data_IF_456469428517
#
_entry.id   IF_456469428517
#
_cell.length_a   1.000
_cell.length_b   1.000
_cell.length_c   1.000
_cell.angle_alpha   90.00
_cell.angle_beta   90.00
_cell.angle_gamma   90.00
#
_symmetry.space_group_name_H-M   'P 1'
#
loop_
_entity.id
_entity.type
_entity.pdbx_description
1 polymer ?
#
# COMPACT_ATOMS: atom_id res chain seq x y z
N UNK A 1 12.10 -29.76 -3.15
CA UNK A 1 10.67 -29.00 -3.92
C UNK A 1 10.77 -27.88 -2.75
N UNK A 2 10.28 -26.59 -3.43
CA UNK A 2 10.53 -25.36 -2.60
C UNK A 2 9.52 -24.67 -2.34
N UNK A 3 9.81 -24.90 -0.78
CA UNK A 3 8.82 -24.68 0.01
C UNK A 3 7.67 -23.57 0.53
N UNK A 4 7.02 -23.09 -0.95
CA UNK A 4 6.19 -21.98 -0.98
C UNK A 4 4.86 -22.37 -1.15
N UNK A 5 4.22 -22.13 0.00
CA UNK A 5 2.88 -22.15 0.63
C UNK A 5 2.13 -20.75 -0.33
N UNK A 6 0.89 -21.44 -1.20
CA UNK A 6 -0.35 -20.38 -2.14
C UNK A 6 -1.70 -20.53 -0.97
N UNK A 7 -2.12 -19.18 -1.14
CA UNK A 7 -3.44 -19.34 -0.45
C UNK A 7 -4.19 -18.97 -1.52
N UNK A 8 -5.54 -20.31 -1.97
CA UNK A 8 -6.24 -20.36 -2.99
C UNK A 8 -7.61 -20.17 -2.62
N UNK A 9 -8.47 -19.18 -2.91
CA UNK A 9 -9.43 -18.73 -2.58
C UNK A 9 -10.57 -19.89 -2.87
N UNK A 10 -11.06 -20.41 -4.26
CA UNK A 10 -11.86 -20.75 -4.85
C UNK A 10 -11.25 -21.72 -5.92
N UNK A 11 -12.37 -23.09 -6.71
CA UNK A 11 -11.54 -23.35 -7.61
C UNK A 11 -11.44 -22.80 -9.12
N UNK A 12 -11.77 -21.23 -9.47
CA UNK A 12 -11.37 -20.68 -10.36
C UNK A 12 -9.63 -20.19 -10.66
N UNK A 13 -9.62 -19.65 -9.44
CA UNK A 13 -7.99 -19.48 -9.03
C UNK A 13 -7.26 -21.10 -9.30
N UNK A 14 -7.78 -21.61 -8.69
CA UNK A 14 -6.84 -23.41 -8.76
C UNK A 14 -6.76 -23.54 -9.81
N UNK A 15 -7.42 -23.51 -10.67
CA UNK A 15 -7.19 -24.05 -12.32
C UNK A 15 -6.66 -22.87 -13.19
N UNK A 16 -6.57 -21.32 -12.77
CA UNK A 16 -5.65 -20.81 -13.34
C UNK A 16 -3.77 -20.74 -12.54
N UNK A 17 -3.94 -21.66 -11.66
CA UNK A 17 -2.59 -21.44 -11.31
C UNK A 17 -2.10 -22.66 -11.55
N UNK A 18 -2.75 -23.83 -11.93
CA UNK A 18 -2.15 -25.33 -12.32
C UNK A 18 -2.09 -25.21 -14.01
N UNK A 19 -2.77 -23.89 -14.55
CA UNK A 19 -2.53 -23.56 -15.94
C UNK A 19 -1.56 -22.74 -16.51
N UNK A 20 -1.00 -22.18 -15.14
CA UNK A 20 0.49 -21.38 -15.15
C UNK A 20 -0.01 -20.08 -16.00
N UNK A 21 -1.13 -19.60 -15.77
CA UNK A 21 -1.60 -18.66 -16.11
C UNK A 21 -1.04 -17.43 -15.59
N UNK A 22 -0.55 -16.26 -15.90
CA UNK A 22 0.07 -15.18 -15.49
C UNK A 22 -1.50 -14.02 -14.85
N UNK A 23 -1.06 -13.92 -13.53
CA UNK A 23 -1.99 -13.02 -13.40
C UNK A 23 -2.22 -12.11 -13.79
N UNK A 24 -0.94 -11.08 -14.10
CA UNK A 24 -1.11 -10.08 -14.66
C UNK A 24 -1.67 -9.87 -16.25
N UNK A 25 -2.22 -10.95 -16.46
CA UNK A 25 -3.03 -10.95 -18.03
C UNK A 25 -3.95 -11.40 -17.52
N UNK A 26 -4.50 -11.54 -16.34
CA UNK A 26 -6.28 -11.65 -16.16
C UNK A 26 -6.82 -10.30 -15.59
N UNK A 27 -7.34 -9.62 -16.42
CA UNK A 27 -8.11 -8.19 -16.24
C UNK A 27 -8.66 -7.88 -15.16
N UNK A 28 -9.62 -9.34 -14.30
CA UNK A 28 -10.20 -9.21 -13.62
C UNK A 28 -9.49 -9.00 -12.17
N UNK A 29 -7.70 -9.74 -12.20
CA UNK A 29 -7.00 -9.80 -10.93
C UNK A 29 -6.47 -8.41 -10.16
N UNK A 30 -6.42 -8.54 -9.26
CA UNK A 30 -5.63 -7.06 -7.79
C UNK A 30 -4.64 -6.71 -8.81
N UNK A 31 -3.68 -7.97 -9.07
CA UNK A 31 -2.61 -7.80 -9.84
C UNK A 31 -2.30 -6.52 -11.48
N UNK A 32 -3.47 -7.22 -12.23
CA UNK A 32 -3.74 -6.86 -13.18
C UNK A 32 -4.25 -5.30 -13.07
N UNK A 33 -5.21 -4.66 -12.20
CA UNK A 33 -6.22 -4.12 -12.08
C UNK A 33 -4.92 -2.58 -11.45
N UNK A 34 -3.66 -3.05 -10.78
CA UNK A 34 -2.62 -2.70 -9.87
C UNK A 34 -1.55 -1.84 -11.08
N UNK A 35 -1.49 -2.64 -12.20
CA UNK A 35 -0.33 -2.57 -13.56
C UNK A 35 -1.08 -1.67 -14.23
N UNK A 36 -2.17 -1.74 -14.51
CA UNK A 36 -3.11 -1.09 -15.61
C UNK A 36 -3.56 0.34 -14.79
N UNK A 37 -3.07 0.41 -13.99
CA UNK A 37 -3.68 1.81 -12.28
C UNK A 37 -5.36 2.12 -12.36
N UNK A 38 -5.81 1.00 -12.85
CA UNK A 38 -7.52 0.98 -11.96
C UNK A 38 -7.60 1.36 -10.67
N UNK A 39 -6.47 1.10 -9.40
CA UNK A 39 -6.49 1.40 -8.57
C UNK A 39 -5.68 2.29 -7.72
N UNK A 40 -5.78 3.33 -8.56
CA UNK A 40 -4.96 4.46 -8.09
C UNK A 40 -5.71 5.46 -6.86
N UNK A 41 -6.69 5.46 -7.08
CA UNK A 41 -7.43 6.07 -6.16
C UNK A 41 -7.13 5.83 -5.05
N UNK A 42 -6.99 4.34 -4.35
CA UNK A 42 -6.88 4.31 -2.96
C UNK A 42 -5.46 4.27 -2.04
N UNK A 43 -4.84 4.09 -3.39
CA UNK A 43 -3.38 3.71 -3.20
C UNK A 43 -2.66 5.62 -2.98
N UNK A 44 -3.28 6.03 -3.39
CA UNK A 44 -2.69 7.77 -3.77
C UNK A 44 -3.38 8.56 -2.17
N UNK A 45 -4.22 8.57 -1.62
CA UNK A 45 -4.59 8.93 -0.44
C UNK A 45 -3.71 8.45 0.61
N UNK A 46 -3.55 7.64 0.71
CA UNK A 46 -2.43 6.34 1.76
C UNK A 46 -1.07 7.43 1.84
N UNK A 47 -0.66 7.61 0.86
CA UNK A 47 0.67 8.54 0.22
C UNK A 47 1.12 9.43 0.48
N UNK A 48 -0.67 10.16 0.75
CA UNK A 48 -0.82 11.66 1.31
C UNK A 48 -0.39 12.24 2.57
N UNK A 49 -0.49 11.08 3.17
CA UNK A 49 -0.56 11.36 4.79
C UNK A 49 0.36 10.80 5.77
N UNK A 50 1.11 11.71 5.64
CA UNK A 50 2.03 12.31 6.93
C UNK A 50 2.23 13.54 7.26
N UNK A 51 1.62 14.01 8.08
CA UNK A 51 1.42 15.15 9.02
C UNK A 51 2.27 14.40 9.87
N UNK A 52 3.60 14.99 9.83
CA UNK A 52 4.98 15.27 10.94
C UNK A 52 4.02 16.39 11.70
N UNK A 53 3.79 16.42 12.77
CA UNK A 53 2.88 17.45 13.95
C UNK A 53 4.56 18.35 14.43
N UNK A 54 5.07 19.27 13.51
CA UNK A 54 6.30 19.86 14.03
C UNK A 54 5.92 20.30 15.91
N UNK A 55 6.14 19.83 16.97
CA UNK A 55 6.32 20.30 18.41
C UNK A 55 6.24 22.31 18.29
N UNK A 56 5.24 22.81 17.83
CA UNK A 56 5.08 24.25 18.00
C UNK A 56 5.75 24.22 20.01
N UNK A 57 6.99 25.03 20.20
CA UNK A 57 7.65 24.93 20.89
C UNK A 57 8.77 23.92 21.19
N UNK A 58 9.53 24.14 21.24
CA UNK A 58 10.85 23.96 22.35
C UNK A 58 11.54 25.16 22.52
N UNK A 59 11.08 25.43 23.73
CA UNK A 59 11.61 25.92 24.72
C UNK A 59 13.18 26.66 25.05
N UNK A 60 13.48 27.54 24.31
CA UNK A 60 14.84 28.42 24.25
C UNK A 60 15.50 28.25 25.43
N UNK A 61 16.02 27.88 26.02
CA UNK A 61 16.73 27.97 27.36
C UNK A 61 17.29 29.56 27.66
N UNK A 62 16.83 30.16 28.39
CA UNK A 62 17.08 31.85 28.52
C UNK A 62 16.30 33.05 27.89
N UNK A 63 15.04 32.59 27.36
CA UNK A 63 14.37 33.42 26.76
C UNK A 63 12.83 33.56 28.28
N UNK A 64 12.60 34.62 28.93
CA UNK A 64 11.75 35.08 29.93
C UNK A 64 10.21 35.16 28.82
N UNK A 65 9.38 34.83 29.51
CA UNK A 65 7.74 34.84 29.16
C UNK A 65 6.97 36.26 28.41
N UNK A 66 8.09 37.46 28.08
CA UNK A 66 7.85 39.09 28.28
C UNK A 66 7.95 39.24 26.54
N UNK A 67 8.70 38.39 25.82
CA UNK A 67 8.88 38.70 24.50
C UNK A 67 8.05 37.86 23.48
N UNK A 68 7.44 36.99 23.85
CA UNK A 68 6.17 36.71 22.76
C UNK A 68 4.71 37.57 22.89
#
# INVERSE_FOLDING_TARGET
SDSQVFLIINSKCKRYFHNKLKPSKLCWTAMYRKQHKKDAAQEAVKKRRRATKKPYSRSIVGATLEVI
#
